data_IF_278562747647
#
_entry.id   IF_278562747647
#
_cell.length_a   1.000
_cell.length_b   1.000
_cell.length_c   1.000
_cell.angle_alpha   90.00
_cell.angle_beta   90.00
_cell.angle_gamma   90.00
#
_symmetry.space_group_name_H-M   'P 1'
#
loop_
_entity.id
_entity.type
_entity.pdbx_description
1 polymer ?
#
# COMPACT_ATOMS: atom_id res chain seq x y z
N UNK A 1 6.41 -12.43 5.57
CA UNK A 1 8.05 -12.53 6.04
C UNK A 1 8.73 -11.07 6.03
N UNK A 2 9.16 -11.15 7.22
CA UNK A 2 10.26 -9.48 7.57
C UNK A 2 11.46 -10.15 7.28
N UNK A 3 11.80 -8.76 6.60
CA UNK A 3 13.57 -8.87 6.43
C UNK A 3 13.94 -7.37 6.71
N UNK A 4 15.56 -8.04 6.67
CA UNK A 4 16.28 -5.83 7.26
C UNK A 4 16.63 -5.49 5.84
N UNK A 5 15.58 -4.34 5.74
CA UNK A 5 15.75 -3.56 4.63
C UNK A 5 16.23 -2.04 5.05
N UNK A 6 17.12 -1.65 3.55
CA UNK A 6 17.54 0.09 4.13
C UNK A 6 17.64 0.53 2.91
N UNK A 7 15.70 1.31 2.37
CA UNK A 7 15.81 2.46 1.63
C UNK A 7 17.00 3.36 0.90
N UNK A 8 16.87 3.71 2.24
CA UNK A 8 18.48 4.87 2.22
C UNK A 8 19.29 4.85 1.08
N UNK A 9 19.65 3.37 1.61
CA UNK A 9 21.07 2.69 0.48
C UNK A 9 20.86 2.26 -0.90
N UNK A 10 19.55 1.79 -0.20
CA UNK A 10 19.03 0.83 -1.88
C UNK A 10 18.95 1.77 -3.07
N UNK A 11 18.08 2.86 -2.57
CA UNK A 11 17.25 4.05 -3.67
C UNK A 11 18.71 5.16 -3.68
N UNK A 12 19.64 5.10 -3.13
CA UNK A 12 20.63 5.74 -3.25
C UNK A 12 20.19 7.57 -2.77
N UNK A 13 19.87 7.29 -1.55
CA UNK A 13 19.41 8.66 -0.34
C UNK A 13 20.40 9.29 -0.35
N UNK A 14 20.75 10.19 -1.11
CA UNK A 14 22.02 11.06 -0.53
C UNK A 14 21.54 12.36 0.54
N UNK A 15 20.24 12.41 0.75
CA UNK A 15 20.33 13.69 1.83
C UNK A 15 18.94 13.28 3.13
N UNK A 16 17.97 13.61 1.82
CA UNK A 16 16.22 13.68 2.37
C UNK A 16 15.13 12.66 1.51
N UNK A 17 14.31 12.23 2.51
CA UNK A 17 13.97 10.82 1.77
C UNK A 17 12.89 10.49 2.37
N UNK A 18 11.07 9.70 2.49
CA UNK A 18 10.74 8.92 3.16
C UNK A 18 10.14 7.96 2.59
N UNK A 19 9.93 6.80 3.06
CA UNK A 19 9.31 5.30 2.73
C UNK A 19 8.23 5.55 3.75
N UNK A 20 6.94 4.81 2.83
CA UNK A 20 5.85 4.55 3.64
C UNK A 20 5.28 2.92 3.07
N UNK A 21 5.00 2.55 4.01
CA UNK A 21 3.52 1.26 3.54
C UNK A 21 2.64 1.99 3.04
N UNK A 22 1.88 1.10 1.63
CA UNK A 22 0.77 1.41 0.78
C UNK A 22 0.38 0.76 1.74
N UNK A 23 -1.15 1.04 2.38
CA UNK A 23 -1.98 0.41 3.00
C UNK A 23 -3.80 0.36 2.14
N UNK A 24 -3.53 0.96 1.16
CA UNK A 24 -4.80 1.44 0.38
C UNK A 24 -4.88 3.02 -0.79
N UNK A 25 -5.98 2.92 -1.30
CA UNK A 25 -6.23 4.15 -2.03
C UNK A 25 -7.32 4.67 -1.75
N UNK A 26 -7.07 6.16 -2.25
CA UNK A 26 -8.62 6.87 -1.75
C UNK A 26 -8.78 7.74 -2.84
N UNK A 27 -9.57 7.36 -4.24
CA UNK A 27 -9.72 7.66 -5.28
C UNK A 27 -10.82 9.52 -5.43
N UNK A 28 -10.99 9.84 -4.44
CA UNK A 28 -11.89 10.94 -4.05
C UNK A 28 -10.91 12.25 -4.25
N UNK A 29 -9.65 11.68 -3.96
CA UNK A 29 -8.76 12.68 -3.86
C UNK A 29 -7.88 12.41 -4.97
N UNK A 30 -6.84 13.67 -5.78
CA UNK A 30 -6.32 13.49 -7.44
C UNK A 30 -4.70 14.34 -6.43
N UNK A 31 -4.78 14.21 -5.49
CA UNK A 31 -3.32 15.02 -4.63
C UNK A 31 -2.33 13.34 -3.92
N UNK A 32 -1.52 13.40 -2.66
CA UNK A 32 -1.04 12.71 -2.38
C UNK A 32 -1.77 12.02 -1.50
N UNK A 33 -2.55 12.61 -0.88
CA UNK A 33 -3.80 12.23 -0.06
C UNK A 33 -4.70 11.43 -0.97
N UNK A 34 -4.10 10.70 -2.21
CA UNK A 34 -4.86 9.73 -2.61
C UNK A 34 -4.50 8.81 -2.38
N UNK A 35 -3.02 8.68 -1.57
CA UNK A 35 -2.52 7.04 -0.89
C UNK A 35 -2.33 6.83 0.18
N UNK A 36 -2.91 6.32 0.75
CA UNK A 36 -2.95 5.73 2.26
C UNK A 36 -1.81 4.58 2.47
N UNK A 37 -1.05 5.09 4.10
CA UNK A 37 -0.55 4.59 4.10
C UNK A 37 0.43 4.97 5.11
N UNK A 38 1.58 4.56 6.12
CA UNK A 38 2.42 4.38 7.13
C UNK A 38 3.31 4.67 6.55
N UNK A 39 3.85 5.95 7.07
CA UNK A 39 5.29 6.58 7.37
C UNK A 39 6.40 5.11 7.97
N UNK A 40 7.23 4.72 7.18
CA UNK A 40 8.28 3.78 8.41
C UNK A 40 9.69 4.58 8.34
N UNK A 41 10.03 4.80 9.46
CA UNK A 41 11.43 4.94 9.66
C UNK A 41 12.46 5.30 8.61
N UNK A 42 12.70 5.95 7.85
CA UNK A 42 13.07 6.24 6.47
C UNK A 42 14.68 6.30 6.75
N UNK A 43 15.30 6.36 7.01
CA UNK A 43 16.76 6.76 7.48
C UNK A 43 17.55 6.17 8.01
N UNK A 44 16.74 4.72 8.41
CA UNK A 44 17.83 3.67 8.93
C UNK A 44 16.97 2.28 8.80
N UNK A 45 18.33 1.25 8.65
CA UNK A 45 17.86 0.11 8.30
C UNK A 45 16.42 -0.61 8.92
N UNK A 46 15.63 -0.75 8.49
CA UNK A 46 14.20 -1.28 10.00
C UNK A 46 14.05 -2.79 8.94
N UNK A 47 12.83 -3.07 9.82
CA UNK A 47 12.18 -4.57 9.16
C UNK A 47 10.87 -4.38 8.61
N UNK A 48 10.93 -4.82 7.22
CA UNK A 48 9.88 -4.71 6.03
C UNK A 48 9.35 -5.82 6.08
N UNK A 49 8.15 -6.30 5.73
CA UNK A 49 6.93 -7.57 5.32
C UNK A 49 7.21 -7.29 3.62
N UNK A 50 7.67 -8.48 3.25
CA UNK A 50 7.97 -9.00 2.11
C UNK A 50 6.50 -9.20 1.07
N UNK A 51 5.36 -9.22 2.05
CA UNK A 51 3.47 -9.63 1.65
C UNK A 51 2.99 -8.11 1.51
N UNK A 52 3.84 -7.12 1.52
CA UNK A 52 3.06 -5.43 1.72
C UNK A 52 3.83 -4.54 0.29
N UNK A 53 3.04 -3.70 0.26
CA UNK A 53 3.67 -3.26 -0.96
C UNK A 53 3.99 -1.04 -0.07
N UNK A 54 5.09 -0.70 -0.73
CA UNK A 54 5.91 0.16 -0.15
C UNK A 54 5.83 1.23 -1.52
N UNK A 55 6.34 2.89 -0.94
CA UNK A 55 6.27 3.56 -1.64
C UNK A 55 7.28 4.45 -1.39
N UNK A 56 8.62 4.51 -1.96
CA UNK A 56 10.01 5.45 -1.67
C UNK A 56 9.80 6.84 -2.18
N UNK A 57 10.47 7.94 -1.47
CA UNK A 57 10.18 9.28 -1.86
C UNK A 57 11.88 9.86 -1.96
N UNK A 58 12.81 9.53 -3.06
CA UNK A 58 13.81 10.60 -3.05
C UNK A 58 14.28 11.93 -3.43
N UNK A 59 14.59 12.70 -2.69
CA UNK A 59 15.18 14.20 -2.80
C UNK A 59 16.34 14.46 -3.87
N UNK A 60 16.42 14.47 -5.02
CA UNK A 60 17.47 14.72 -6.06
C UNK A 60 17.90 16.47 -5.24
N UNK A 61 19.20 16.39 -4.95
CA UNK A 61 19.67 18.25 -4.79
C UNK A 61 20.39 18.92 -5.61
N UNK A 62 20.08 19.88 -6.39
CA UNK A 62 20.10 20.34 -7.67
C UNK A 62 19.82 22.04 -7.09
N UNK A 63 19.96 22.92 -8.38
CA UNK A 63 19.32 24.13 -8.62
C UNK A 63 17.96 24.07 -8.10
N UNK A 64 17.56 23.00 -8.34
CA UNK A 64 15.85 22.93 -8.40
C UNK A 64 15.91 21.40 -7.74
N UNK A 65 15.32 21.52 -6.25
CA UNK A 65 15.08 20.08 -5.64
C UNK A 65 14.29 19.30 -6.55
N UNK A 66 14.47 17.94 -6.75
CA UNK A 66 13.55 17.10 -7.53
C UNK A 66 13.36 15.93 -7.12
N UNK A 67 11.93 15.54 -6.79
CA UNK A 67 11.56 14.16 -6.49
C UNK A 67 11.37 12.93 -7.04
N UNK A 68 11.81 12.11 -6.87
CA UNK A 68 11.79 10.51 -7.39
C UNK A 68 10.69 9.67 -6.74
N UNK A 69 9.57 9.32 -6.69
CA UNK A 69 8.48 8.49 -6.38
C UNK A 69 9.07 7.06 -6.87
N UNK A 70 9.01 6.18 -6.00
CA UNK A 70 9.13 4.88 -6.66
C UNK A 70 8.22 3.86 -5.70
N UNK A 71 7.27 3.06 -6.21
CA UNK A 71 6.63 1.65 -6.06
C UNK A 71 7.09 0.77 -6.25
N UNK A 72 7.41 -0.10 -4.85
CA UNK A 72 8.03 -1.56 -4.76
C UNK A 72 7.30 -2.15 -3.86
N UNK A 73 7.75 -3.80 -3.80
CA UNK A 73 7.67 -4.52 -3.24
C UNK A 73 8.90 -5.58 -2.68
N UNK A 74 8.79 -5.99 -1.78
CA UNK A 74 10.18 -6.64 -1.07
C UNK A 74 10.25 -8.57 -1.64
N UNK A 75 11.63 -9.03 -1.82
CA UNK A 75 11.65 -10.09 -2.21
C UNK A 75 11.72 -10.71 -0.98
N UNK A 76 11.76 -12.25 -0.84
CA UNK A 76 12.18 -12.62 0.41
C UNK A 76 14.28 -12.76 0.57
N UNK A 77 14.62 -12.44 -0.92
CA UNK A 77 15.89 -12.40 -0.92
C UNK A 77 17.13 -11.18 -0.28
N UNK A 78 15.94 -10.20 -0.14
CA UNK A 78 16.35 -8.81 0.34
C UNK A 78 16.60 -7.77 -0.51
N UNK A 79 16.16 -8.22 -1.72
CA UNK A 79 16.15 -6.98 -3.01
C UNK A 79 14.24 -6.59 -3.24
N UNK A 80 14.55 -5.47 -3.72
CA UNK A 80 13.53 -4.72 -3.98
C UNK A 80 13.11 -4.86 -5.34
N UNK A 81 11.87 -5.45 -5.70
CA UNK A 81 11.24 -5.45 -7.17
C UNK A 81 10.51 -3.69 -6.92
N UNK A 82 11.15 -2.55 -8.07
CA UNK A 82 10.30 -1.96 -8.51
C UNK A 82 9.18 -1.67 -9.36
N UNK A 83 7.73 -1.79 -8.85
CA UNK A 83 6.88 -1.80 -10.01
C UNK A 83 6.56 -0.60 -10.99
N UNK A 84 6.79 0.67 -10.35
CA UNK A 84 7.07 2.09 -10.95
C UNK A 84 7.46 2.96 -10.81
N UNK A 85 7.87 3.74 -10.91
CA UNK A 85 9.27 5.01 -11.12
C UNK A 85 8.10 6.18 -11.62
N UNK A 86 7.78 7.19 -10.90
CA UNK A 86 7.56 8.39 -11.27
C UNK A 86 8.50 9.46 -11.13
N UNK A 87 9.13 10.26 -12.05
CA UNK A 87 9.84 11.39 -12.22
C UNK A 87 8.85 12.90 -12.56
N UNK A 88 9.43 13.62 -11.60
CA UNK A 88 8.49 15.29 -12.02
C UNK A 88 7.49 15.51 -12.71
N UNK A 89 6.56 14.68 -11.92
CA UNK A 89 5.02 14.51 -12.10
C UNK A 89 3.97 15.61 -11.32
N UNK A 90 3.66 16.20 -11.49
CA UNK A 90 3.05 16.91 -10.84
C UNK A 90 1.03 16.14 -9.98
N UNK A 91 0.90 15.00 -10.96
CA UNK A 91 -0.26 13.91 -10.61
C UNK A 91 0.55 12.50 -9.90
N UNK A 92 1.97 12.74 -9.66
CA UNK A 92 2.77 11.49 -9.54
C UNK A 92 2.03 10.22 -8.56
N UNK A 93 1.10 11.01 -7.53
CA UNK A 93 0.19 10.15 -6.80
C UNK A 93 -1.40 9.36 -7.46
N UNK A 94 -1.54 10.10 -8.61
CA UNK A 94 -2.27 9.50 -9.86
C UNK A 94 -1.62 8.04 -10.09
N UNK A 95 -0.59 8.78 -10.93
CA UNK A 95 0.60 8.03 -12.13
C UNK A 95 0.33 6.09 -11.28
N UNK A 96 0.34 6.26 -9.94
CA UNK A 96 0.36 4.77 -9.50
C UNK A 96 -0.81 4.34 -9.07
N UNK A 97 -1.92 4.62 -9.41
CA UNK A 97 -3.02 3.95 -8.74
C UNK A 97 -3.29 2.95 -9.48
N UNK A 98 -3.25 2.59 -11.01
CA UNK A 98 -3.32 1.67 -11.95
C UNK A 98 -2.24 -0.34 -10.88
N UNK A 99 -1.15 0.49 -10.59
CA UNK A 99 -0.12 -0.37 -9.97
C UNK A 99 -0.33 -0.60 -8.79
N UNK A 100 -1.42 0.47 -7.67
CA UNK A 100 -1.64 0.05 -6.57
C UNK A 100 -2.90 -0.86 -6.71
N UNK A 101 -4.04 -0.57 -7.24
CA UNK A 101 -4.83 -1.54 -7.40
C UNK A 101 -4.64 -3.15 -7.92
N UNK A 102 -4.02 -2.76 -9.01
CA UNK A 102 -3.42 -4.35 -9.37
C UNK A 102 -2.36 -4.88 -8.08
N UNK A 103 -1.74 -4.65 -7.61
CA UNK A 103 -1.13 -5.17 -6.12
C UNK A 103 -2.35 -5.64 -5.39
N UNK A 104 -3.29 -5.06 -4.92
CA UNK A 104 -4.28 -4.97 -4.20
C UNK A 104 -5.32 -6.18 -4.74
N UNK A 105 -5.55 -6.05 -5.91
CA UNK A 105 -6.83 -7.17 -6.50
C UNK A 105 -5.81 -8.34 -6.07
N UNK A 106 -4.06 -8.62 -6.68
CA UNK A 106 -3.97 -10.01 -6.73
C UNK A 106 -3.72 -10.37 -5.30
N UNK A 107 -3.52 -9.36 -4.38
CA UNK A 107 -3.44 -10.44 -3.06
C UNK A 107 -4.68 -10.37 -2.21
N UNK A 108 -5.82 -9.18 -2.80
CA UNK A 108 -7.27 -10.16 -2.00
C UNK A 108 -7.48 -11.52 -2.46
N UNK A 109 -7.14 -11.80 -3.54
CA UNK A 109 -7.44 -13.56 -4.15
C UNK A 109 -6.19 -14.03 -3.58
N UNK A 110 -5.34 -13.74 -3.23
CA UNK A 110 -3.84 -14.86 -2.58
C UNK A 110 -4.06 -15.06 -1.11
N UNK A 111 -5.47 -15.02 -0.12
CA UNK A 111 -5.84 -15.25 1.06
C UNK A 111 -7.10 -16.59 0.46
N UNK A 112 -7.34 -16.75 -0.68
CA UNK A 112 -8.75 -17.96 -1.20
C UNK A 112 -8.07 -19.08 -1.84
N UNK A 113 -6.48 -19.36 -1.33
CA UNK A 113 -5.97 -20.81 -1.73
C UNK A 113 -5.98 -21.81 -0.37
N UNK A 114 -7.00 -21.32 1.05
CA UNK A 114 -7.12 -22.48 1.86
C UNK A 114 -8.43 -22.29 2.12
N UNK A 115 -9.85 -22.55 1.43
CA UNK A 115 -10.52 -22.78 2.40
C UNK A 115 -11.14 -24.45 1.69
N UNK A 116 -10.84 -24.96 2.84
CA UNK A 116 -11.88 -26.28 2.77
C UNK A 116 -13.19 -25.70 2.68
N UNK A 117 -13.88 -26.67 1.87
CA UNK A 117 -15.46 -26.59 2.08
C UNK A 117 -16.09 -26.81 3.83
N UNK A 118 -16.45 -25.45 4.05
CA UNK A 118 -17.56 -25.74 4.82
C UNK A 118 -18.21 -23.80 5.10
N UNK A 119 -17.34 -22.96 4.73
CA UNK A 119 -17.32 -21.82 5.89
C UNK A 119 -17.97 -20.80 5.05
N UNK A 120 -19.29 -19.76 5.09
CA UNK A 120 -19.31 -18.57 4.57
C UNK A 120 -18.78 -17.62 4.93
N UNK A 121 -18.46 -16.74 3.48
CA UNK A 121 -17.19 -15.58 3.81
C UNK A 121 -18.37 -14.47 3.92
N UNK A 122 -17.94 -13.83 5.39
CA UNK A 122 -18.81 -12.48 5.63
C UNK A 122 -18.12 -11.36 4.71
N UNK A 123 -18.46 -10.68 4.50
CA UNK A 123 -18.11 -9.58 3.37
C UNK A 123 -18.75 -8.39 4.55
N UNK A 124 -17.55 -7.44 4.34
CA UNK A 124 -17.91 -5.87 5.40
C UNK A 124 -18.90 -4.95 4.70
N UNK A 125 -20.64 -5.21 3.95
CA UNK A 125 -21.14 -4.17 3.72
C UNK A 125 -22.49 -4.54 4.68
N UNK A 126 -22.16 -5.44 5.89
CA UNK A 126 -24.26 -5.79 6.18
C UNK A 126 -23.64 -5.10 7.17
N UNK A 127 -22.86 -4.52 8.05
CA UNK A 127 -22.90 -3.68 9.32
C UNK A 127 -23.87 -2.43 9.90
N UNK A 128 -25.24 -2.36 8.72
CA UNK A 128 -26.57 -1.85 8.87
C UNK A 128 -28.23 -2.70 8.52
N UNK A 129 -28.24 -3.69 9.19
CA UNK A 129 -29.74 -4.25 9.14
C UNK A 129 -29.69 -5.55 10.22
N UNK A 130 -29.40 -5.14 11.17
CA UNK A 130 -30.04 -5.50 12.47
C UNK A 130 -30.18 -5.01 13.51
N UNK A 131 -31.54 -3.70 13.12
CA UNK A 131 -32.16 -3.20 14.04
C UNK A 131 -33.83 -3.24 13.80
N UNK A 132 -34.06 -3.83 12.82
CA UNK A 132 -35.40 -3.73 11.85
C UNK A 132 -36.44 -4.69 11.81
N UNK A 133 -36.12 -6.16 13.10
CA UNK A 133 -36.94 -7.16 12.98
C UNK A 133 -37.23 -7.17 13.98
N UNK A 134 -36.87 -6.42 15.12
CA UNK A 134 -37.90 -6.52 16.52
C UNK A 134 -38.98 -5.39 16.76
N UNK A 135 -39.06 -4.92 15.63
CA UNK A 135 -40.40 -4.06 15.27
C UNK A 135 -41.82 -4.62 15.01
N UNK A 136 -42.62 -5.77 14.97
CA UNK A 136 -43.11 -6.38 14.22
C UNK A 136 -43.12 -7.90 14.23
N UNK A 137 -43.49 -8.93 14.86
CA UNK A 137 -45.27 -9.39 15.73
C UNK A 137 -45.00 -10.69 15.75
N UNK A 138 -45.52 -11.28 16.31
CA UNK A 138 -46.05 -12.70 17.12
C UNK A 138 -46.84 -13.77 16.42
N UNK A 139 -46.90 -14.98 17.48
CA UNK A 139 -47.96 -15.97 17.15
C UNK A 139 -46.82 -17.21 16.33
N UNK A 140 -46.39 -18.57 16.85
CA UNK A 140 -47.26 -19.31 17.73
C UNK A 140 -46.27 -20.07 18.89
#
# INVERSE_FOLDING_TARGET
MRIQFNPSVYFDRSVEGWTVEVTGLETAFTTEESIKGKIIASDKKGWFDTDKLYLDCKIRTGQIPEKVYTLFTLNPNGTATSLEVVEHSQKWAIDFWDEIKAFFAKNEFADDELIDSNHPIYRFSDFELINEVNRRGIFL
#
